data_IF_824321106149
#
_entry.id   IF_824321106149
#
_cell.length_a   1.000
_cell.length_b   1.000
_cell.length_c   1.000
_cell.angle_alpha   90.00
_cell.angle_beta   90.00
_cell.angle_gamma   90.00
#
_symmetry.space_group_name_H-M   'P 1'
#
loop_
_entity.id
_entity.type
_entity.pdbx_description
1 polymer ?
#
# COMPACT_ATOMS: atom_id res chain seq x y z
N UNK A 1 -1.69 12.53 23.18
CA UNK A 1 -2.09 12.87 21.95
C UNK A 1 -1.47 12.40 20.85
N UNK A 2 -1.11 11.59 20.35
CA UNK A 2 -0.13 11.57 19.09
C UNK A 2 -0.21 12.50 17.77
N UNK A 3 0.27 13.33 17.30
CA UNK A 3 -0.06 14.65 16.32
C UNK A 3 -0.15 13.24 15.05
N UNK A 4 -1.48 12.86 14.51
CA UNK A 4 -1.51 12.39 13.30
C UNK A 4 -0.80 13.25 12.04
N UNK A 5 -0.44 14.39 12.00
CA UNK A 5 0.13 15.02 10.86
C UNK A 5 1.58 14.67 11.09
N UNK A 6 2.32 14.38 12.50
CA UNK A 6 3.86 14.17 12.85
C UNK A 6 3.78 12.67 12.04
N UNK A 7 3.22 12.32 12.63
CA UNK A 7 2.78 10.10 11.94
C UNK A 7 2.98 9.71 10.58
N UNK A 8 2.36 10.94 9.85
CA UNK A 8 2.07 10.88 8.60
C UNK A 8 3.29 11.03 8.17
N UNK A 9 4.21 12.54 8.20
CA UNK A 9 5.34 12.80 7.79
C UNK A 9 6.45 11.26 7.93
N UNK A 10 6.49 11.37 9.17
CA UNK A 10 7.97 10.50 9.63
C UNK A 10 7.31 8.67 8.81
N UNK A 11 6.23 8.45 8.38
CA UNK A 11 5.89 7.44 7.77
C UNK A 11 6.43 7.72 6.52
N UNK A 12 6.35 8.55 5.63
CA UNK A 12 6.69 9.37 4.58
C UNK A 12 7.94 8.82 4.65
N UNK A 13 8.68 9.84 5.09
CA UNK A 13 10.45 9.65 5.27
C UNK A 13 11.00 8.45 5.03
N UNK A 14 10.16 7.33 6.37
CA UNK A 14 10.38 6.02 5.73
C UNK A 14 10.67 5.20 4.76
N UNK A 15 9.25 5.41 4.57
CA UNK A 15 9.02 4.82 2.64
C UNK A 15 10.26 5.62 1.61
N UNK A 16 10.31 6.59 1.69
CA UNK A 16 11.32 7.34 0.84
C UNK A 16 12.99 6.70 1.33
N UNK A 17 13.26 6.68 2.51
CA UNK A 17 14.44 5.45 3.31
C UNK A 17 14.39 4.16 2.23
N UNK A 18 13.54 3.49 2.54
CA UNK A 18 12.91 2.30 2.02
C UNK A 18 13.62 2.11 0.57
N UNK A 19 12.47 2.91 0.11
CA UNK A 19 12.63 2.95 -1.66
C UNK A 19 14.22 3.19 -2.10
N UNK A 20 14.96 3.93 -1.32
CA UNK A 20 16.25 4.65 -1.93
C UNK A 20 17.01 3.44 -1.60
N UNK A 21 16.88 2.60 -0.18
CA UNK A 21 17.93 1.46 0.29
C UNK A 21 17.37 0.11 -0.92
N UNK A 22 16.22 -0.14 -1.35
CA UNK A 22 15.69 -0.93 -2.04
C UNK A 22 15.60 -1.07 -3.03
N UNK A 23 15.13 0.23 -3.62
CA UNK A 23 14.55 0.41 -4.85
C UNK A 23 13.30 0.37 -4.95
N UNK A 24 12.64 1.13 -6.26
CA UNK A 24 11.44 1.74 -6.66
C UNK A 24 10.56 0.26 -6.78
N UNK A 25 11.04 -0.54 -7.36
CA UNK A 25 10.24 -1.90 -7.45
C UNK A 25 10.33 -2.69 -6.17
N UNK A 26 10.80 -2.91 -5.11
CA UNK A 26 10.65 -3.69 -3.67
C UNK A 26 9.84 -2.72 -2.84
N UNK A 27 9.90 -1.29 -2.88
CA UNK A 27 9.06 -0.89 -2.35
C UNK A 27 7.67 -0.62 -3.00
N UNK A 28 7.11 -0.60 -3.78
CA UNK A 28 5.87 -0.78 -4.95
C UNK A 28 5.33 -2.40 -4.50
N UNK A 29 6.36 -3.04 -4.19
CA UNK A 29 5.51 -5.14 -3.89
C UNK A 29 5.30 -4.54 -2.23
N UNK A 30 5.72 -3.94 -1.57
CA UNK A 30 5.50 -3.71 -0.27
C UNK A 30 4.74 -3.09 -0.13
N UNK A 31 3.94 -1.70 -0.76
CA UNK A 31 2.77 -0.97 -0.47
C UNK A 31 1.79 -1.59 -1.39
N UNK A 32 1.94 -2.18 -2.29
CA UNK A 32 0.65 -2.86 -2.91
C UNK A 32 0.47 -4.36 -2.29
N UNK A 33 1.31 -5.19 -0.94
CA UNK A 33 1.09 -5.65 -0.54
C UNK A 33 0.34 -5.04 1.17
N UNK A 34 0.70 -3.96 0.97
CA UNK A 34 0.11 -3.31 2.48
C UNK A 34 -1.81 -2.65 1.97
N UNK A 35 -1.75 -2.27 0.55
CA UNK A 35 -2.91 -1.65 0.24
C UNK A 35 -3.78 -2.80 -0.13
N UNK A 36 -3.51 -4.43 -0.43
CA UNK A 36 -4.38 -5.48 -0.40
C UNK A 36 -4.52 -6.34 1.32
N UNK A 37 -3.97 -5.84 1.97
CA UNK A 37 -3.87 -6.08 3.23
C UNK A 37 -5.17 -5.19 4.33
N UNK A 38 -5.32 -4.13 3.52
CA UNK A 38 -6.30 -3.12 3.95
C UNK A 38 -7.86 -3.47 3.73
N UNK A 39 -7.35 -3.57 1.97
CA UNK A 39 -8.59 -3.97 1.70
C UNK A 39 -9.66 -4.88 2.08
N UNK A 40 -8.73 -6.30 2.04
CA UNK A 40 -9.17 -7.40 2.94
C UNK A 40 -9.29 -7.12 4.44
N UNK A 41 -8.71 -6.21 4.84
CA UNK A 41 -9.45 -6.00 6.19
C UNK A 41 -10.63 -5.53 6.57
N UNK A 42 -11.22 -4.66 5.43
CA UNK A 42 -11.93 -3.68 5.87
C UNK A 42 -13.37 -4.20 4.64
N UNK A 43 -12.69 -5.70 3.94
CA UNK A 43 -13.91 -6.15 3.36
C UNK A 43 -13.93 -5.88 2.12
N UNK A 44 -13.59 -5.13 1.50
CA UNK A 44 -13.51 -4.07 0.74
C UNK A 44 -13.55 -5.01 -0.73
N UNK A 45 -14.67 -4.72 -1.90
CA UNK A 45 -14.64 -5.24 -3.21
C UNK A 45 -13.88 -4.50 -4.00
N UNK A 46 -13.31 -3.07 -4.16
CA UNK A 46 -12.67 -2.31 -4.54
C UNK A 46 -12.05 -1.32 -3.34
N UNK A 47 -11.19 -0.35 -3.22
CA UNK A 47 -10.40 0.77 -3.04
C UNK A 47 -10.00 1.53 -3.64
N UNK A 48 -10.57 2.80 -4.01
CA UNK A 48 -9.85 4.45 -4.80
C UNK A 48 -8.85 5.06 -3.90
N UNK A 49 -7.97 5.21 -4.52
CA UNK A 49 -7.12 6.73 -3.73
C UNK A 49 -7.06 7.41 -5.02
N UNK A 50 -7.62 8.81 -4.86
CA UNK A 50 -7.49 9.88 -6.43
C UNK A 50 -6.82 10.87 -5.55
N UNK A 51 -5.75 11.31 -5.89
CA UNK A 51 -5.20 12.71 -5.97
C UNK A 51 -4.73 13.92 -7.13
N UNK A 52 -4.28 15.20 -7.26
CA UNK A 52 -3.52 15.66 -8.02
C UNK A 52 -2.71 14.94 -9.14
N UNK A 53 -1.73 13.95 -8.47
CA UNK A 53 -0.80 13.22 -9.27
C UNK A 53 -1.64 12.36 -10.29
N UNK A 54 -2.96 11.26 -9.45
CA UNK A 54 -3.18 10.33 -10.07
C UNK A 54 -4.24 9.47 -9.17
N UNK A 55 -4.44 8.55 -9.80
CA UNK A 55 -5.44 7.23 -9.47
C UNK A 55 -4.44 6.22 -9.16
N UNK A 56 -4.98 5.70 -7.86
CA UNK A 56 -4.70 4.04 -7.30
C UNK A 56 -6.04 3.59 -7.37
N UNK A 57 -6.13 2.45 -7.94
CA UNK A 57 -7.49 1.29 -7.93
C UNK A 57 -6.62 0.12 -7.55
N UNK A 58 -7.57 -0.31 -6.21
CA UNK A 58 -7.23 -1.76 -5.51
C UNK A 58 -8.21 -2.94 -5.78
N UNK A 59 -8.37 -3.81 -6.53
CA UNK A 59 -9.45 -4.89 -6.66
C UNK A 59 -8.75 -6.19 -6.01
N UNK A 60 -8.82 -6.56 -4.69
CA UNK A 60 -8.63 -7.42 -4.00
C UNK A 60 -9.07 -8.65 -4.73
N UNK A 61 -8.53 -9.84 -5.82
CA UNK A 61 -9.02 -10.85 -6.40
C UNK A 61 -8.61 -12.10 -5.52
N UNK A 62 -9.51 -12.95 -5.02
CA UNK A 62 -8.85 -14.06 -4.58
C UNK A 62 -8.03 -14.61 -5.24
N UNK A 63 -6.66 -15.38 -5.28
CA UNK A 63 -5.88 -16.14 -5.90
C UNK A 63 -6.35 -17.83 -5.52
N UNK A 64 -7.00 -18.23 -6.45
CA UNK A 64 -6.86 -19.71 -6.43
C UNK A 64 -5.91 -20.38 -5.94
N UNK A 65 -6.43 -21.13 -4.88
CA UNK A 65 -5.31 -22.31 -3.82
C UNK A 65 -3.92 -22.90 -4.99
N UNK A 66 -4.72 -23.52 -6.19
CA UNK A 66 -3.63 -23.75 -6.74
C UNK A 66 -2.20 -23.18 -7.48
N UNK A 67 -2.46 -21.76 -7.16
CA UNK A 67 -1.68 -20.77 -8.04
C UNK A 67 -0.66 -20.56 -6.61
N UNK A 68 -0.85 -21.30 -5.40
CA UNK A 68 0.36 -20.83 -4.53
C UNK A 68 1.05 -21.73 -4.61
N UNK A 69 2.33 -22.17 -5.32
CA UNK A 69 3.86 -22.86 -5.53
C UNK A 69 3.96 -22.73 -7.02
#
# INVERSE_FOLDING_TARGET
>A
MTDIKADKHALAERLAAFAEAHGVEEAGKLLSRFLLGLAHAAEASEIEFADHVGRVLIEPKSVPETAKH
#
